data_IF_778842055069
#
_entry.id   IF_778842055069
#
_cell.length_a   1.000
_cell.length_b   1.000
_cell.length_c   1.000
_cell.angle_alpha   90.00
_cell.angle_beta   90.00
_cell.angle_gamma   90.00
#
_symmetry.space_group_name_H-M   'P 1'
#
loop_
_entity.id
_entity.type
_entity.pdbx_description
1 polymer ?
#
# COMPACT_ATOMS: atom_id res chain seq x y z
N UNK A 1 23.78 11.41 2.47
CA UNK A 1 23.79 12.74 1.73
C UNK A 1 24.34 12.76 0.61
N UNK A 2 24.16 13.81 -0.66
CA UNK A 2 24.77 13.66 -1.35
C UNK A 2 26.45 13.70 -1.68
N UNK A 3 27.17 14.27 -0.35
CA UNK A 3 28.41 14.22 -0.53
C UNK A 3 28.99 12.75 -0.60
N UNK A 4 27.97 11.93 0.42
CA UNK A 4 28.56 10.38 0.08
C UNK A 4 28.47 9.95 -0.72
N UNK A 5 27.41 10.24 -1.75
CA UNK A 5 26.92 9.94 -2.99
C UNK A 5 28.44 10.25 -4.11
N UNK A 6 28.57 11.89 -4.34
CA UNK A 6 29.39 11.73 -5.12
C UNK A 6 30.96 11.34 -4.56
N UNK A 7 31.45 11.22 -3.54
CA UNK A 7 32.64 10.73 -3.32
C UNK A 7 32.87 9.28 -3.32
N UNK A 8 31.90 8.47 -4.04
CA UNK A 8 31.90 7.40 -4.49
C UNK A 8 31.70 6.94 -5.74
N UNK A 9 32.05 8.78 -6.56
CA UNK A 9 31.49 8.34 -8.18
C UNK A 9 33.08 7.85 -8.63
N UNK A 10 33.45 6.97 -9.38
CA UNK A 10 34.74 7.29 -9.88
C UNK A 10 35.64 7.92 -10.32
N UNK A 11 34.76 9.23 -11.37
CA UNK A 11 35.69 10.34 -12.24
C UNK A 11 34.67 11.17 -11.88
N UNK A 12 35.62 12.37 -12.38
CA UNK A 12 34.42 14.09 -12.94
C UNK A 12 33.12 14.02 -13.68
N UNK A 13 33.56 12.55 -14.67
CA UNK A 13 32.74 12.54 -16.21
C UNK A 13 31.59 12.18 -15.07
N UNK A 14 31.30 11.08 -14.82
CA UNK A 14 30.32 10.40 -13.89
C UNK A 14 29.68 11.56 -13.01
N UNK A 15 30.21 12.17 -12.20
CA UNK A 15 29.96 13.31 -11.26
C UNK A 15 28.97 14.30 -12.20
N UNK A 16 29.70 14.98 -13.45
CA UNK A 16 28.85 15.63 -14.04
C UNK A 16 27.89 14.83 -14.75
N UNK A 17 27.66 13.91 -14.63
CA UNK A 17 26.44 13.52 -15.47
C UNK A 17 25.55 12.72 -14.34
N UNK A 18 25.79 12.88 -13.38
CA UNK A 18 25.30 12.79 -11.76
C UNK A 18 24.48 14.39 -11.80
N UNK A 19 25.34 15.18 -11.85
CA UNK A 19 24.66 16.28 -11.63
C UNK A 19 23.36 16.32 -12.62
N UNK A 20 24.05 16.52 -13.87
CA UNK A 20 22.69 16.54 -14.62
C UNK A 20 21.25 15.98 -14.72
N UNK A 21 21.72 14.64 -14.51
CA UNK A 21 20.43 13.73 -14.14
C UNK A 21 19.80 14.42 -12.77
N UNK A 22 20.10 14.57 -11.91
CA UNK A 22 19.63 15.31 -10.66
C UNK A 22 18.97 16.69 -10.96
N UNK A 23 19.70 17.27 -11.72
CA UNK A 23 19.26 18.95 -11.85
C UNK A 23 17.58 18.52 -13.13
N UNK A 24 18.04 17.31 -14.18
CA UNK A 24 16.55 17.24 -14.73
C UNK A 24 15.64 16.58 -13.67
N UNK A 25 16.23 15.64 -13.06
CA UNK A 25 14.72 15.45 -11.64
C UNK A 25 14.34 16.01 -10.62
N UNK A 26 15.14 17.26 -10.48
CA UNK A 26 14.57 18.56 -9.83
C UNK A 26 13.95 18.78 -10.43
N UNK A 27 14.07 18.93 -12.13
CA UNK A 27 13.10 20.22 -12.66
C UNK A 27 11.57 19.57 -12.90
N UNK A 28 11.79 17.94 -12.87
CA UNK A 28 10.61 17.36 -13.02
C UNK A 28 9.80 16.36 -12.27
N UNK A 29 10.01 16.38 -10.75
CA UNK A 29 9.94 16.11 -9.40
C UNK A 29 7.90 16.20 -9.53
N UNK A 30 8.23 17.41 -9.25
CA UNK A 30 6.92 17.85 -9.22
C UNK A 30 5.61 17.45 -9.99
N UNK A 31 6.26 16.92 -11.56
CA UNK A 31 5.20 16.34 -12.42
C UNK A 31 4.19 15.06 -11.94
N UNK A 32 5.43 14.25 -11.21
CA UNK A 32 4.54 13.12 -10.23
C UNK A 32 3.38 12.98 -9.68
N UNK A 33 3.48 14.64 -8.93
CA UNK A 33 2.43 14.68 -7.78
C UNK A 33 1.34 15.33 -8.29
N UNK A 34 1.60 16.20 -9.52
CA UNK A 34 0.83 16.90 -9.93
C UNK A 34 0.23 16.01 -10.88
N UNK A 35 0.54 15.47 -11.42
CA UNK A 35 -0.07 13.88 -12.36
C UNK A 35 -0.78 13.24 -11.96
N UNK A 36 -0.51 12.91 -10.33
CA UNK A 36 -1.50 11.87 -9.25
C UNK A 36 -2.48 12.49 -9.11
N UNK A 37 -2.30 13.93 -8.40
CA UNK A 37 -3.56 14.98 -8.43
C UNK A 37 -4.56 15.26 -9.35
N UNK A 38 -4.02 15.55 -10.38
CA UNK A 38 -4.95 16.10 -11.62
C UNK A 38 -5.43 14.91 -11.94
N UNK A 39 -4.65 14.15 -12.50
CA UNK A 39 -5.21 13.55 -13.46
C UNK A 39 -5.45 12.11 -12.99
N UNK A 40 -4.97 11.52 -12.25
CA UNK A 40 -5.44 10.46 -11.07
C UNK A 40 -6.64 10.71 -10.45
N UNK A 41 -6.43 11.46 -9.39
CA UNK A 41 -7.59 11.72 -8.03
C UNK A 41 -8.53 12.37 -8.54
N UNK A 42 -8.38 13.95 -8.82
CA UNK A 42 -8.86 14.58 -9.25
C UNK A 42 -10.38 14.02 -10.34
N UNK A 43 -9.84 13.45 -11.51
CA UNK A 43 -10.55 12.94 -12.65
C UNK A 43 -11.18 11.95 -12.22
N UNK A 44 -11.12 11.01 -11.23
CA UNK A 44 -11.57 9.98 -10.86
C UNK A 44 -12.88 10.29 -9.96
N UNK A 45 -12.34 11.39 -8.87
CA UNK A 45 -13.03 12.12 -7.69
C UNK A 45 -14.52 12.65 -8.57
N UNK A 46 -14.21 13.44 -9.78
CA UNK A 46 -15.41 14.17 -10.75
C UNK A 46 -15.73 13.14 -11.48
N UNK A 47 -15.36 12.12 -12.03
CA UNK A 47 -16.39 11.50 -12.65
C UNK A 47 -16.97 10.24 -11.19
N UNK A 48 -17.03 10.04 -10.35
CA UNK A 48 -17.73 9.09 -9.09
C UNK A 48 -18.11 10.11 -8.49
N UNK A 49 -18.34 11.61 -8.49
CA UNK A 49 -19.55 12.50 -8.03
C UNK A 49 -20.53 12.80 -9.03
N UNK A 50 -20.10 12.71 -10.65
CA UNK A 50 -21.49 12.76 -11.86
C UNK A 50 -21.88 11.40 -11.83
N UNK A 51 -21.27 10.25 -11.25
CA UNK A 51 -22.06 9.02 -11.09
C UNK A 51 -22.80 8.89 -10.03
N UNK A 52 -22.72 9.67 -9.04
CA UNK A 52 -23.56 9.96 -7.77
C UNK A 52 -24.74 10.41 -8.27
N UNK A 53 -24.83 11.57 -9.08
CA UNK A 53 -25.97 12.16 -8.93
C UNK A 53 -26.57 11.44 -10.01
N UNK A 54 -26.41 10.91 -10.87
CA UNK A 54 -27.20 9.27 -11.41
C UNK A 54 -27.74 8.59 -10.74
N UNK A 55 -26.87 8.27 -9.69
CA UNK A 55 -27.28 7.19 -8.41
C UNK A 55 -28.47 7.69 -8.04
N UNK A 56 -28.37 9.15 -7.64
CA UNK A 56 -29.67 10.06 -6.90
C UNK A 56 -30.70 10.40 -7.47
N UNK A 57 -30.99 9.83 -8.92
CA UNK A 57 -32.03 10.11 -10.14
C UNK A 57 -32.72 8.98 -9.54
N UNK A 58 -31.74 7.78 -9.73
CA UNK A 58 -32.18 6.30 -10.08
C UNK A 58 -32.51 6.00 -8.93
N UNK A 59 -32.35 6.63 -7.75
CA UNK A 59 -32.93 6.10 -6.35
C UNK A 59 -34.46 7.06 -5.87
N UNK A 60 -34.32 8.07 -6.21
CA UNK A 60 -35.50 9.28 -6.46
C UNK A 60 -36.47 8.49 -7.36
N UNK A 61 -36.09 7.90 -8.35
CA UNK A 61 -36.98 6.95 -9.21
C UNK A 61 -37.67 5.34 -9.11
N UNK A 62 -37.17 5.14 -7.60
CA UNK A 62 -37.13 3.83 -7.01
C UNK A 62 -36.21 2.71 -7.63
N UNK A 63 -35.39 2.91 -8.25
CA UNK A 63 -34.45 1.93 -9.31
C UNK A 63 -33.12 1.07 -8.90
N UNK A 64 -32.51 1.89 -7.54
CA UNK A 64 -32.31 1.74 -6.67
C UNK A 64 -32.32 1.66 -5.10
N UNK A 65 -31.90 0.93 -4.43
CA UNK A 65 -32.81 1.18 -2.79
C UNK A 65 -31.67 2.01 -2.21
N UNK A 66 -30.18 2.77 -2.79
CA UNK A 66 -29.06 3.11 -1.86
C UNK A 66 -28.29 3.92 -3.54
N UNK A 67 -27.99 5.44 -3.10
CA UNK A 67 -27.16 6.01 -3.98
C UNK A 67 -26.22 5.42 -4.66
N UNK A 68 -25.01 4.65 -3.63
CA UNK A 68 -23.94 3.50 -3.92
C UNK A 68 -23.96 2.95 -4.70
N UNK A 69 -25.52 2.29 -4.47
CA UNK A 69 -25.95 1.07 -5.77
C UNK A 69 -25.39 1.39 -6.99
N UNK A 70 -24.95 2.02 -7.79
CA UNK A 70 -25.12 3.04 -8.87
C UNK A 70 -23.71 2.51 -9.39
N UNK A 71 -22.48 2.10 -8.14
CA UNK A 71 -21.60 1.55 -8.62
C UNK A 71 -21.18 0.03 -8.90
N UNK A 72 -22.52 -0.69 -8.17
CA UNK A 72 -22.76 -2.49 -9.36
C UNK A 72 -23.44 -2.58 -9.98
N UNK A 73 -23.76 -1.20 -10.89
CA UNK A 73 -23.87 -1.08 -12.39
C UNK A 73 -23.11 -1.10 -13.42
N UNK A 74 -23.11 -1.75 -14.69
CA UNK A 74 -22.76 -1.63 -15.74
C UNK A 74 -22.71 -0.65 -16.32
N UNK A 75 -21.96 0.00 -17.32
CA UNK A 75 -22.11 1.38 -18.15
C UNK A 75 -23.05 0.86 -19.07
N UNK A 76 -23.41 -0.25 -19.36
CA UNK A 76 -24.20 -0.09 -20.39
C UNK A 76 -26.38 -0.77 -20.21
N UNK A 77 -25.86 -0.85 -19.04
CA UNK A 77 -27.09 -0.86 -17.77
C UNK A 77 -27.41 0.55 -17.40
N UNK A 78 -26.74 1.36 -17.17
CA UNK A 78 -26.25 3.38 -17.17
C UNK A 78 -26.95 3.32 -18.82
N UNK A 79 -26.91 2.85 -19.83
CA UNK A 79 -27.30 3.41 -21.29
C UNK A 79 -29.15 3.35 -21.42
N UNK A 80 -29.37 2.09 -20.42
CA UNK A 80 -30.61 1.74 -20.48
C UNK A 80 -31.54 2.75 -19.70
N UNK A 81 -30.99 3.15 -18.63
CA UNK A 81 -31.49 4.08 -17.43
C UNK A 81 -31.24 5.94 -18.90
N UNK A 82 -30.62 5.87 -19.27
CA UNK A 82 -30.52 6.96 -19.78
C UNK A 82 -32.20 6.91 -21.16
N UNK A 83 -31.66 5.90 -21.87
CA UNK A 83 -32.81 5.66 -22.75
C UNK A 83 -34.29 5.45 -22.53
N UNK A 84 -34.57 5.84 -21.33
CA UNK A 84 -35.68 5.70 -20.84
C UNK A 84 -36.53 4.42 -21.20
N UNK A 85 -35.68 3.21 -21.03
CA UNK A 85 -36.29 2.06 -21.32
C UNK A 85 -36.80 1.56 -19.94
N UNK A 86 -38.49 1.35 -20.20
CA UNK A 86 -39.51 1.40 -19.13
C UNK A 86 -39.13 -0.29 -18.79
N UNK A 87 -39.36 -0.42 -17.35
CA UNK A 87 -39.74 -1.81 -16.88
C UNK A 87 -38.44 -2.53 -16.66
N UNK A 88 -36.96 -1.51 -16.21
CA UNK A 88 -35.90 -2.37 -15.72
C UNK A 88 -35.66 -2.65 -14.51
N UNK A 89 -35.83 -3.20 -13.98
CA UNK A 89 -35.70 -3.73 -11.99
C UNK A 89 -34.07 -3.98 -12.20
N UNK A 90 -33.22 -3.17 -11.38
CA UNK A 90 -31.61 -3.21 -11.00
C UNK A 90 -31.38 -4.08 -9.95
N UNK A 91 -32.47 -3.69 -9.13
CA UNK A 91 -32.48 -4.59 -7.53
C UNK A 91 -31.61 -5.80 -7.58
N UNK A 92 -32.22 -7.08 -8.22
CA UNK A 92 -32.07 -8.23 -8.37
C UNK A 92 -30.20 -8.21 -8.63
N UNK A 93 -30.09 -7.99 -9.85
CA UNK A 93 -28.25 -7.36 -10.12
C UNK A 93 -28.24 -6.66 -8.95
N UNK A 94 -28.00 -5.98 -8.73
CA UNK A 94 -27.43 -5.06 -7.88
C UNK A 94 -26.79 -6.31 -6.28
N UNK A 95 -27.90 -7.08 -6.26
CA UNK A 95 -27.56 -7.70 -4.62
C UNK A 95 -27.18 -8.78 -5.07
N UNK A 96 -27.13 -9.18 -6.14
CA UNK A 96 -26.62 -10.60 -6.82
C UNK A 96 -24.95 -10.13 -6.66
N UNK A 97 -24.56 -8.62 -7.41
CA UNK A 97 -22.99 -8.37 -6.99
C UNK A 97 -22.66 -7.76 -5.96
N UNK A 98 -23.14 -7.40 -4.77
CA UNK A 98 -23.39 -7.25 -4.09
C UNK A 98 -22.60 -8.44 -2.83
N UNK A 99 -23.29 -9.54 -3.04
CA UNK A 99 -23.39 -10.96 -2.50
C UNK A 99 -21.94 -11.53 -3.25
N UNK A 100 -21.65 -11.55 -4.37
CA UNK A 100 -20.72 -11.68 -4.81
C UNK A 100 -19.42 -10.83 -4.34
N UNK A 101 -19.39 -9.29 -3.86
CA UNK A 101 -18.18 -8.72 -3.32
C UNK A 101 -17.97 -9.29 -2.38
N UNK A 102 -19.12 -9.54 -1.48
CA UNK A 102 -18.92 -10.25 -0.01
C UNK A 102 -17.94 -11.47 0.10
N UNK A 103 -18.77 -12.11 -0.72
CA UNK A 103 -17.78 -13.50 -0.92
C UNK A 103 -16.50 -13.31 -1.06
N UNK A 104 -15.77 -12.58 -1.88
CA UNK A 104 -14.51 -12.17 -1.87
C UNK A 104 -13.93 -11.34 -1.24
N UNK A 105 -14.66 -10.36 -0.17
CA UNK A 105 -14.01 -9.65 0.42
C UNK A 105 -13.08 -10.09 1.32
N UNK A 106 -12.95 -10.99 1.91
CA UNK A 106 -12.10 -12.17 2.97
C UNK A 106 -11.28 -13.11 1.99
N UNK A 107 -11.06 -12.89 0.80
CA UNK A 107 -10.03 -13.86 -0.08
C UNK A 107 -8.80 -13.00 -0.37
N UNK A 108 -8.11 -13.44 -0.03
CA UNK A 108 -6.48 -12.54 -0.62
C UNK A 108 -6.03 -13.14 -1.43
N UNK A 109 -6.31 -12.45 -2.41
CA UNK A 109 -5.87 -12.68 -4.07
C UNK A 109 -4.16 -13.40 -4.20
N UNK A 110 -4.14 -14.34 -5.48
CA UNK A 110 -2.79 -14.55 -5.36
C UNK A 110 -2.03 -13.54 -5.11
N UNK A 111 -0.57 -13.04 -5.39
CA UNK A 111 0.30 -12.59 -5.50
C UNK A 111 0.53 -12.14 -6.82
N UNK A 112 0.76 -13.40 -7.76
CA UNK A 112 0.62 -13.10 -9.34
C UNK A 112 -0.18 -13.72 -10.09
N UNK A 113 -0.82 -12.97 -10.95
CA UNK A 113 -1.67 -13.57 -12.27
C UNK A 113 -1.08 -14.50 -13.58
N UNK A 114 -1.03 -15.64 -13.64
CA UNK A 114 -0.36 -16.45 -14.85
C UNK A 114 0.23 -17.40 -14.36
N UNK A 115 1.45 -18.08 -15.22
CA UNK A 115 1.93 -19.16 -14.94
C UNK A 115 3.44 -18.06 -14.58
N UNK A 116 3.66 -18.75 -13.30
CA UNK A 116 5.17 -18.00 -12.70
C UNK A 116 6.24 -18.99 -12.86
N UNK A 117 7.01 -18.74 -13.62
CA UNK A 117 8.30 -20.14 -13.64
C UNK A 117 9.09 -20.33 -12.57
N UNK A 118 8.91 -21.50 -12.09
CA UNK A 118 9.53 -22.50 -10.87
C UNK A 118 10.69 -21.91 -10.29
N UNK A 119 11.24 -21.09 -10.87
CA UNK A 119 12.49 -20.59 -10.30
C UNK A 119 12.44 -18.82 -10.27
N UNK A 120 10.87 -18.48 -9.75
CA UNK A 120 11.27 -17.74 -9.46
C UNK A 120 10.24 -17.34 -7.72
N UNK A 121 9.63 -18.75 -7.58
CA UNK A 121 8.93 -18.81 -6.37
C UNK A 121 10.36 -19.34 -5.21
N UNK A 122 11.61 -18.54 -5.11
CA UNK A 122 12.13 -18.58 -3.85
C UNK A 122 11.84 -17.52 -2.87
N UNK A 123 10.65 -18.99 -2.22
CA UNK A 123 10.26 -18.27 -0.82
C UNK A 123 11.02 -19.33 0.13
N UNK A 124 11.95 -18.18 0.88
CA UNK A 124 13.23 -18.62 1.73
C UNK A 124 12.62 -19.05 2.74
N UNK A 125 13.20 -20.70 2.54
CA UNK A 125 12.74 -21.84 4.11
C UNK A 125 12.70 -20.84 5.05
N UNK A 126 11.32 -20.86 6.08
CA UNK A 126 12.01 -20.22 7.19
C UNK A 126 12.06 -21.54 7.88
N UNK A 127 13.40 -21.39 9.00
CA UNK A 127 14.39 -21.77 9.30
C UNK A 127 14.02 -22.52 10.44
N UNK A 128 13.23 -23.68 10.86
CA UNK A 128 12.23 -23.75 12.01
C UNK A 128 13.03 -24.67 12.71
N UNK A 129 14.27 -24.14 13.52
CA UNK A 129 14.69 -24.59 14.65
C UNK A 129 15.09 -23.70 15.65
N UNK A 130 14.26 -23.65 16.77
CA UNK A 130 14.72 -23.53 18.16
C UNK A 130 14.61 -21.72 17.86
N UNK A 131 13.29 -21.76 18.83
CA UNK A 131 12.81 -20.57 19.69
C UNK A 131 13.26 -19.06 19.16
N UNK A 132 14.12 -18.73 17.99
CA UNK A 132 14.41 -17.95 17.05
C UNK A 132 13.63 -17.51 15.69
N UNK A 133 12.85 -16.99 15.86
CA UNK A 133 11.99 -16.35 14.37
C UNK A 133 12.60 -15.43 13.95
N UNK A 134 13.77 -15.72 12.32
CA UNK A 134 14.02 -14.52 11.45
C UNK A 134 13.42 -14.44 10.49
N UNK A 135 13.02 -12.86 10.23
CA UNK A 135 12.61 -13.05 8.92
C UNK A 135 13.69 -12.30 8.26
N UNK A 136 13.48 -11.76 6.66
CA UNK A 136 14.29 -11.39 5.92
C UNK A 136 13.56 -10.04 4.61
N UNK A 137 13.40 -9.10 4.58
CA UNK A 137 12.78 -8.14 4.11
C UNK A 137 13.91 -7.18 3.22
N UNK A 138 13.65 -6.53 2.05
CA UNK A 138 14.55 -5.20 1.49
C UNK A 138 14.46 -3.98 2.44
N UNK A 139 15.72 -3.67 2.72
CA UNK A 139 16.23 -2.10 3.27
C UNK A 139 15.44 -1.39 2.51
N UNK A 140 14.47 -0.50 3.41
CA UNK A 140 14.08 0.72 2.90
C UNK A 140 14.76 1.84 3.39
N UNK A 141 14.80 1.86 4.35
CA UNK A 141 15.41 2.77 5.62
C UNK A 141 16.26 2.34 6.40
N UNK A 142 17.61 2.99 6.58
CA UNK A 142 18.38 2.39 7.16
C UNK A 142 18.49 2.80 8.86
N UNK A 143 18.62 2.05 10.09
CA UNK A 143 18.79 1.92 10.98
C UNK A 143 18.62 0.61 12.26
N UNK A 144 18.28 0.87 13.09
CA UNK A 144 18.21 -0.79 13.83
C UNK A 144 17.18 0.36 15.06
N UNK A 145 15.93 -1.08 15.47
CA UNK A 145 15.15 -0.55 16.32
C UNK A 145 14.52 -1.91 17.09
N UNK A 146 13.92 -1.53 18.54
CA UNK A 146 14.07 -2.69 19.55
C UNK A 146 12.72 -2.36 20.43
N UNK A 147 11.63 -2.92 19.83
CA UNK A 147 10.31 -2.60 20.32
C UNK A 147 9.47 -3.80 20.13
N UNK A 148 8.29 -3.37 21.06
CA UNK A 148 6.85 -4.48 20.53
C UNK A 148 6.37 -4.22 19.22
N UNK A 149 6.22 -4.98 18.60
CA UNK A 149 5.07 -5.39 17.33
C UNK A 149 3.88 -5.35 17.20
N UNK A 150 3.27 -4.35 16.57
CA UNK A 150 1.88 -3.74 16.71
C UNK A 150 1.16 -4.52 15.07
N UNK A 151 0.27 -5.22 14.71
CA UNK A 151 0.07 -5.21 13.68
C UNK A 151 -1.32 -4.58 13.29
N UNK A 152 -1.05 -3.35 12.34
CA UNK A 152 -1.91 -2.80 11.31
C UNK A 152 -2.14 -3.44 9.96
N UNK A 153 -3.65 -3.65 10.52
CA UNK A 153 -3.91 -4.06 9.27
C UNK A 153 -5.07 -2.96 8.32
N UNK A 154 -5.57 -1.99 8.91
CA UNK A 154 -6.24 -1.00 8.43
C UNK A 154 -6.23 0.14 9.58
N UNK A 155 -6.20 1.74 9.37
CA UNK A 155 -5.99 2.87 9.53
C UNK A 155 -6.64 2.91 11.10
N UNK A 156 -7.46 1.86 11.26
CA UNK A 156 -8.79 2.02 12.15
C UNK A 156 -8.14 1.29 13.55
N UNK A 157 -6.96 0.50 13.38
CA UNK A 157 -5.95 0.05 13.92
C UNK A 157 -4.92 0.82 14.71
N UNK A 158 -4.87 1.88 14.33
CA UNK A 158 -4.14 2.80 14.76
C UNK A 158 -4.05 3.44 16.26
N UNK A 159 -5.32 3.53 17.00
CA UNK A 159 -5.11 3.54 18.19
C UNK A 159 -4.44 2.01 18.93
N UNK A 160 -3.71 1.21 18.74
CA UNK A 160 -2.96 -0.05 19.39
C UNK A 160 -1.65 1.23 18.97
N UNK A 161 -1.11 1.77 18.60
CA UNK A 161 0.09 2.17 18.23
C UNK A 161 0.63 2.96 19.27
N UNK A 162 1.43 2.92 20.00
CA UNK A 162 2.19 3.81 21.29
C UNK A 162 3.73 4.25 20.43
N UNK A 163 4.20 5.40 21.45
CA UNK A 163 5.46 5.71 21.28
C UNK A 163 6.39 4.47 21.29
N UNK A 164 7.31 4.17 20.23
CA UNK A 164 8.44 3.31 20.61
C UNK A 164 7.93 1.64 19.78
N UNK A 165 7.15 1.87 19.57
CA UNK A 165 6.15 0.57 19.26
C UNK A 165 6.72 0.04 17.45
N UNK A 166 7.05 -1.07 17.09
CA UNK A 166 7.39 -1.47 15.79
C UNK A 166 6.00 -1.69 15.34
N UNK A 167 5.74 -1.29 14.00
CA UNK A 167 4.65 -1.34 13.00
C UNK A 167 4.63 -2.16 12.10
N UNK A 168 3.54 -3.02 11.97
CA UNK A 168 3.84 -4.41 10.85
C UNK A 168 2.31 -4.24 10.55
N UNK A 169 2.36 -4.22 8.73
CA UNK A 169 1.42 -4.11 8.05
C UNK A 169 1.72 -4.47 6.73
N UNK A 170 0.50 -4.73 6.22
CA UNK A 170 0.59 -5.24 4.73
C UNK A 170 1.37 -3.96 4.37
N UNK A 171 0.71 -2.68 3.80
CA UNK A 171 0.93 -1.56 3.10
C UNK A 171 0.43 -0.83 3.91
N UNK A 172 1.37 0.55 3.78
CA UNK A 172 0.93 1.82 4.21
C UNK A 172 0.25 2.41 2.78
N UNK A 173 -0.41 3.77 3.58
CA UNK A 173 -0.93 4.23 2.22
C UNK A 173 -0.53 5.91 2.65
N UNK A 174 -0.73 7.12 2.12
CA UNK A 174 -0.44 8.57 2.50
C UNK A 174 -0.95 9.21 3.33
N UNK A 175 -2.88 8.12 4.00
CA UNK A 175 -3.07 8.86 5.17
C UNK A 175 -2.23 8.01 6.46
N UNK A 176 -1.83 7.54 6.33
CA UNK A 176 -0.61 6.81 7.92
C UNK A 176 0.59 7.81 7.68
N UNK A 177 0.58 8.93 7.20
CA UNK A 177 1.95 9.35 7.45
C UNK A 177 2.02 9.71 9.06
N UNK A 178 1.29 10.32 9.34
CA UNK A 178 0.82 10.98 11.22
C UNK A 178 1.46 9.78 12.03
N UNK A 179 1.11 8.19 11.72
CA UNK A 179 1.86 7.29 12.26
C UNK A 179 3.51 6.71 12.67
N UNK A 180 4.17 7.39 11.52
CA UNK A 180 5.29 7.71 11.01
C UNK A 180 6.16 8.50 12.26
N UNK A 181 5.66 9.17 12.69
CA UNK A 181 6.18 10.45 13.87
C UNK A 181 6.12 9.52 15.23
N UNK A 182 5.35 8.38 15.62
CA UNK A 182 4.94 7.70 16.40
C UNK A 182 5.59 6.15 17.01
N UNK A 183 6.11 5.73 15.56
CA UNK A 183 6.59 4.52 15.53
C UNK A 183 8.33 4.08 15.75
N UNK A 184 9.04 3.14 16.01
CA UNK A 184 10.47 3.33 15.85
C UNK A 184 10.93 2.39 14.59
N UNK A 185 10.15 1.74 14.03
CA UNK A 185 10.29 0.73 12.93
C UNK A 185 9.61 0.57 12.17
N UNK A 186 9.27 -0.04 10.93
CA UNK A 186 8.36 -0.29 9.87
C UNK A 186 8.76 -1.66 9.31
N UNK A 187 8.02 -2.20 9.39
CA UNK A 187 7.88 -3.75 8.68
C UNK A 187 6.42 -3.84 7.56
N UNK A 188 6.92 -3.68 6.30
CA UNK A 188 5.70 -3.80 5.30
C UNK A 188 5.69 -5.31 4.78
N UNK A 189 4.33 -5.80 4.26
CA UNK A 189 4.19 -7.17 3.56
C UNK A 189 5.04 -6.54 1.96
N UNK A 190 4.62 -5.45 1.24
CA UNK A 190 4.78 -5.33 0.28
C UNK A 190 5.59 -4.09 0.05
N UNK A 191 5.80 -3.46 -1.28
CA UNK A 191 6.07 -1.95 -1.44
C UNK A 191 8.21 -1.70 -1.73
N UNK A 192 7.91 -1.58 -2.72
CA UNK A 192 9.09 -1.86 -3.24
C UNK A 192 10.16 -0.20 -2.61
N UNK A 193 11.63 -0.43 -3.06
CA UNK A 193 12.54 0.95 -2.29
C UNK A 193 11.96 2.57 -2.91
N UNK A 194 11.13 2.34 -3.57
CA UNK A 194 10.36 3.85 -4.30
C UNK A 194 8.67 3.82 -3.53
N UNK A 195 8.58 2.91 -2.83
CA UNK A 195 7.09 2.82 -2.19
C UNK A 195 6.91 4.10 -1.17
N UNK A 196 5.07 4.90 -1.35
CA UNK A 196 5.27 5.79 -0.33
C UNK A 196 5.74 5.79 1.08
N UNK A 197 5.81 4.16 1.83
CA UNK A 197 6.43 3.60 3.12
C UNK A 197 8.00 3.75 2.90
N UNK A 198 8.73 3.76 1.84
CA UNK A 198 9.98 3.61 1.82
C UNK A 198 10.26 5.46 1.74
N UNK A 199 10.07 5.95 1.08
CA UNK A 199 10.50 7.75 0.74
C UNK A 199 9.65 8.27 2.28
N UNK A 200 8.55 8.05 3.29
CA UNK A 200 7.77 8.45 4.18
C UNK A 200 9.28 8.27 5.12
N UNK A 201 9.44 7.23 5.17
CA UNK A 201 10.31 6.33 6.40
C UNK A 201 11.57 7.07 6.56
N UNK A 202 12.25 7.21 5.28
CA UNK A 202 13.75 7.98 5.31
C UNK A 202 14.16 9.25 5.74
N UNK A 203 12.40 10.22 4.74
CA UNK A 203 12.46 11.32 5.37
C UNK A 203 12.41 11.63 7.27
N UNK A 204 11.45 10.61 7.22
CA UNK A 204 11.26 10.06 8.77
C UNK A 204 12.54 9.72 10.10
N UNK A 205 13.58 9.05 9.11
CA UNK A 205 14.81 8.62 9.48
C UNK A 205 13.86 7.26 10.28
N UNK A 206 13.11 6.33 9.69
CA UNK A 206 12.92 5.61 10.78
C UNK A 206 13.13 4.41 10.04
N UNK A 207 13.72 3.21 10.59
CA UNK A 207 13.89 1.71 10.37
C UNK A 207 12.86 1.48 9.73
N UNK A 208 13.40 1.04 8.75
CA UNK A 208 12.12 0.19 7.49
C UNK A 208 12.64 -0.67 6.46
N UNK A 209 11.91 -2.02 7.14
CA UNK A 209 12.38 -3.28 6.10
C UNK A 209 10.82 -3.04 5.37
N UNK A 210 10.84 -3.52 4.27
CA UNK A 210 9.77 -4.30 2.85
C UNK A 210 10.23 -5.33 2.95
N UNK A 211 8.82 -5.97 1.62
CA UNK A 211 8.69 -7.31 1.02
C UNK A 211 8.82 -8.49 2.82
N UNK A 212 8.25 -8.11 3.68
CA UNK A 212 8.61 -9.12 4.66
C UNK A 212 7.58 -9.83 4.52
N UNK A 213 6.81 -11.02 3.64
CA UNK A 213 6.08 -11.85 3.25
C UNK A 213 5.59 -12.29 4.95
N UNK A 214 4.31 -12.36 4.92
CA UNK A 214 3.38 -13.14 5.59
C UNK A 214 3.41 -12.48 7.12
N UNK A 215 4.22 -11.54 7.06
CA UNK A 215 4.87 -10.44 8.79
C UNK A 215 3.61 -10.13 9.36
N UNK A 216 2.54 -9.99 8.92
CA UNK A 216 1.30 -9.83 9.59
C UNK A 216 0.58 -10.76 10.44
N UNK A 217 0.88 -11.88 9.82
CA UNK A 217 0.42 -13.40 10.18
C UNK A 217 1.28 -14.21 10.88
N UNK A 218 2.66 -14.28 10.78
CA UNK A 218 4.02 -14.80 11.56
C UNK A 218 4.31 -13.91 12.74
N UNK A 219 4.17 -13.01 12.99
CA UNK A 219 4.71 -11.77 13.76
C UNK A 219 3.00 -11.79 14.92
N UNK A 220 3.18 -11.33 16.33
CA UNK A 220 1.66 -11.68 17.10
C UNK A 220 2.33 -10.37 17.63
N UNK A 221 0.78 -9.47 18.33
CA UNK A 221 0.43 -8.14 19.03
C UNK A 221 1.63 -8.26 20.14
N UNK A 222 2.48 -7.64 20.70
CA UNK A 222 3.43 -7.24 21.58
C UNK A 222 4.50 -8.62 21.57
N UNK A 223 4.73 -9.09 20.44
CA UNK A 223 5.95 -9.78 20.09
C UNK A 223 7.05 -9.11 20.34
N UNK A 224 8.04 -9.09 21.03
CA UNK A 224 9.25 -7.96 21.20
C UNK A 224 10.33 -8.28 20.03
N UNK A 225 10.52 -7.51 19.08
CA UNK A 225 11.37 -7.76 18.08
C UNK A 225 12.21 -6.38 17.70
N UNK A 226 13.49 -7.55 17.23
CA UNK A 226 15.02 -6.66 16.74
C UNK A 226 14.50 -6.47 15.25
N UNK A 227 14.52 -4.96 14.98
CA UNK A 227 14.87 -4.77 13.69
C UNK A 227 16.21 -4.23 13.34
N UNK A 228 17.17 -5.15 12.18
CA UNK A 228 18.35 -4.45 11.56
C UNK A 228 17.96 -3.70 10.40
N UNK A 229 17.21 -2.71 9.72
CA UNK A 229 16.79 -2.55 8.46
C UNK A 229 18.70 -2.25 7.79
N UNK A 230 19.68 -2.15 8.44
CA UNK A 230 21.02 -2.06 7.75
C UNK A 230 20.84 -3.23 6.99
N UNK A 231 20.52 -4.48 7.21
CA UNK A 231 21.14 -5.85 7.09
C UNK A 231 19.32 -6.70 6.33
N UNK A 232 18.10 -6.05 6.73
CA UNK A 232 17.50 -6.45 6.15
C UNK A 232 16.56 -7.51 7.03
N UNK A 233 17.17 -7.53 8.41
CA UNK A 233 17.02 -9.04 9.09
C UNK A 233 15.96 -7.95 10.19
N UNK A 234 15.05 -9.44 10.66
CA UNK A 234 14.04 -9.36 11.77
C UNK A 234 14.36 -9.95 12.64
N UNK A 235 14.35 -10.45 13.95
CA UNK A 235 14.61 -11.23 14.86
C UNK A 235 13.31 -11.05 15.87
N UNK A 236 12.46 -12.14 16.25
CA UNK A 236 11.83 -12.48 17.41
C UNK A 236 12.87 -12.61 18.75
N UNK A 237 12.66 -11.75 19.10
CA UNK A 237 13.20 -11.87 20.73
C UNK A 237 12.30 -12.82 21.77
N UNK A 238 11.29 -12.14 21.60
CA UNK A 238 10.31 -13.00 22.83
C UNK A 238 8.51 -12.95 22.57
#
# INVERSE_FOLDING_TARGET
TLDKILSNLPNEKEIGKFYELYNLLKEIWYLKEDHSFYIDQASTSILSLAIKKIGKLMYEDALIDEIEDIFFLKMSELNLFREEVIDIDFKPQILLRKKERDKYKNITPPKYLGTIDANQSESMPINTLEKIKIFKGVPASLGKAIGPAKIIKSFEDSDKLKEGDIMVCISTNPSWTPLFGIVSAIISETGGTLSHTAVVAREYNIPTILEVENSTDLISDNDLIEVDADKGIITIIS
#
